data_IF_427959755714
#
_entry.id   IF_427959755714
#
_cell.length_a   1.000
_cell.length_b   1.000
_cell.length_c   1.000
_cell.angle_alpha   90.00
_cell.angle_beta   90.00
_cell.angle_gamma   90.00
#
_symmetry.space_group_name_H-M   'P 1'
#
loop_
_entity.id
_entity.type
_entity.pdbx_description
1 polymer ?
#
# COMPACT_ATOMS: atom_id res chain seq x y z
N UNK A 1 -21.76 -20.46 0.84
CA UNK A 1 -21.99 -21.48 0.85
C UNK A 1 -21.27 -22.48 0.81
N UNK A 2 -20.86 -22.96 -0.16
CA UNK A 2 -19.25 -24.07 -0.66
C UNK A 2 -18.27 -23.63 0.30
N UNK A 3 -17.78 -22.21 -0.28
CA UNK A 3 -16.19 -21.52 -0.24
C UNK A 3 -16.36 -21.21 1.29
N UNK A 4 -17.51 -20.98 1.39
CA UNK A 4 -17.63 -20.73 3.32
C UNK A 4 -17.44 -21.76 3.71
N UNK A 5 -17.44 -22.79 3.78
CA UNK A 5 -17.78 -23.92 4.71
C UNK A 5 -15.85 -24.72 4.27
N UNK A 6 -15.45 -24.34 3.13
CA UNK A 6 -14.08 -25.15 2.87
C UNK A 6 -13.38 -23.96 3.54
N UNK A 7 -13.56 -22.26 3.71
CA UNK A 7 -12.58 -21.53 4.25
C UNK A 7 -12.94 -22.05 5.91
N UNK A 8 -13.89 -22.58 6.38
CA UNK A 8 -13.93 -22.79 7.96
C UNK A 8 -13.22 -23.80 8.27
N UNK A 9 -13.39 -25.07 7.48
CA UNK A 9 -12.45 -26.22 7.42
C UNK A 9 -11.15 -25.98 7.32
N UNK A 10 -10.68 -24.85 6.20
CA UNK A 10 -9.32 -24.71 6.34
C UNK A 10 -9.00 -23.86 7.49
N UNK A 11 -9.24 -22.96 7.66
CA UNK A 11 -9.21 -22.21 8.79
C UNK A 11 -8.72 -23.38 10.25
N UNK A 12 -9.45 -24.12 10.33
CA UNK A 12 -9.50 -25.38 11.78
C UNK A 12 -8.08 -25.85 11.31
N UNK A 13 -7.79 -26.45 10.19
CA UNK A 13 -6.46 -27.40 10.04
C UNK A 13 -5.16 -26.15 10.26
N UNK A 14 -5.52 -25.31 10.02
CA UNK A 14 -4.53 -24.38 10.05
C UNK A 14 -4.13 -23.98 11.62
N UNK A 15 -5.12 -23.36 12.37
CA UNK A 15 -5.06 -23.28 13.56
C UNK A 15 -4.17 -24.73 14.65
N UNK A 16 -4.66 -25.89 14.22
CA UNK A 16 -4.44 -26.95 14.64
C UNK A 16 -3.08 -27.34 14.42
N UNK A 17 -2.42 -26.68 13.20
CA UNK A 17 -0.80 -27.24 12.71
C UNK A 17 0.03 -26.36 12.34
N UNK A 18 -0.35 -25.00 13.19
CA UNK A 18 0.43 -23.87 12.87
C UNK A 18 0.78 -23.17 14.68
N UNK A 19 2.14 -23.29 14.54
CA UNK A 19 2.54 -22.58 16.20
C UNK A 19 1.72 -21.03 16.44
N UNK A 20 1.03 -21.13 17.57
CA UNK A 20 0.34 -19.86 18.18
C UNK A 20 0.85 -18.25 17.31
N UNK A 21 2.59 -18.66 17.80
CA UNK A 21 3.44 -17.58 17.52
C UNK A 21 3.21 -16.77 16.26
N UNK A 22 3.22 -17.76 15.11
CA UNK A 22 2.81 -17.64 13.83
C UNK A 22 1.48 -16.77 13.52
N UNK A 23 0.55 -17.16 14.09
CA UNK A 23 -0.94 -16.82 13.86
C UNK A 23 -1.07 -15.34 14.46
N UNK A 24 -0.63 -15.34 15.76
CA UNK A 24 -0.50 -13.80 16.75
C UNK A 24 0.02 -13.00 15.46
N UNK A 25 1.37 -12.83 14.94
CA UNK A 25 2.28 -12.14 14.53
C UNK A 25 1.57 -12.05 13.36
N UNK A 26 0.93 -12.89 12.69
CA UNK A 26 -0.26 -12.46 11.28
C UNK A 26 -1.77 -11.56 11.40
N UNK A 27 -2.26 -12.30 12.64
CA UNK A 27 -3.30 -11.31 13.17
C UNK A 27 -2.75 -10.10 13.66
N UNK A 28 -1.52 -9.89 13.75
CA UNK A 28 -1.29 -8.15 14.51
C UNK A 28 -1.21 -7.76 13.32
N UNK A 29 -0.60 -8.25 12.04
CA UNK A 29 -0.86 -7.25 10.71
C UNK A 29 -1.27 -6.66 10.54
N UNK A 30 -2.68 -8.67 10.66
CA UNK A 30 -3.87 -7.64 9.75
C UNK A 30 -4.74 -6.79 10.44
N UNK A 31 -4.61 -6.41 12.28
CA UNK A 31 -5.17 -5.88 12.73
C UNK A 31 -4.64 -4.49 12.44
N UNK A 32 -3.07 -4.51 12.04
CA UNK A 32 -2.73 -2.87 12.22
C UNK A 32 -2.99 -2.98 10.82
N UNK A 33 -3.61 -3.37 9.57
CA UNK A 33 -4.27 -2.99 8.63
C UNK A 33 -5.97 -2.89 8.77
N UNK A 34 -6.41 -2.97 9.60
CA UNK A 34 -7.98 -2.75 10.23
C UNK A 34 -8.80 -3.72 9.57
N UNK A 35 -7.93 -4.80 9.02
CA UNK A 35 -9.22 -6.19 8.80
C UNK A 35 -8.83 -6.89 10.11
N UNK A 36 -10.27 -6.71 10.33
CA UNK A 36 -10.72 -7.89 11.80
C UNK A 36 -11.38 -8.85 11.61
N UNK A 37 -10.63 -10.29 10.43
CA UNK A 37 -10.70 -11.50 9.81
C UNK A 37 -10.02 -11.78 10.84
N UNK A 38 -10.19 -13.63 11.20
CA UNK A 38 -9.63 -14.42 11.95
C UNK A 38 -8.37 -14.41 10.58
N UNK A 39 -6.69 -14.88 11.18
CA UNK A 39 -5.48 -15.16 10.42
C UNK A 39 -5.70 -16.04 9.40
N UNK A 40 -6.44 -16.94 10.20
CA UNK A 40 -6.55 -18.64 10.03
C UNK A 40 -7.47 -18.61 8.64
N UNK A 41 -8.26 -17.50 8.54
CA UNK A 41 -9.52 -17.52 7.28
C UNK A 41 -8.55 -16.97 6.21
N UNK A 42 -7.61 -15.73 6.34
CA UNK A 42 -6.97 -15.26 5.46
C UNK A 42 -5.89 -15.83 4.90
N UNK A 43 -5.63 -16.68 6.09
CA UNK A 43 -4.47 -17.98 5.23
C UNK A 43 -4.86 -19.23 4.00
N UNK A 44 -6.39 -19.17 4.45
CA UNK A 44 -7.13 -20.31 3.78
C UNK A 44 -7.98 -20.02 2.20
N UNK A 45 -8.07 -18.23 2.28
CA UNK A 45 -8.17 -17.40 1.27
C UNK A 45 -6.72 -17.47 -0.02
N UNK A 46 -6.40 -16.99 0.71
CA UNK A 46 -4.20 -17.30 0.34
C UNK A 46 -4.09 -18.09 -0.32
N UNK A 47 -4.75 -19.80 0.37
CA UNK A 47 -4.31 -21.04 -0.22
C UNK A 47 -4.67 -21.10 -1.57
N UNK A 48 -6.36 -20.87 -1.41
CA UNK A 48 -7.47 -20.88 -2.37
C UNK A 48 -6.32 -20.32 -3.54
N UNK A 49 -6.17 -18.77 -3.46
CA UNK A 49 -6.11 -18.32 -4.43
C UNK A 49 -4.65 -18.65 -5.20
N UNK A 50 -3.70 -19.40 -4.43
CA UNK A 50 -2.28 -19.98 -4.96
C UNK A 50 -3.02 -21.19 -6.02
N UNK A 51 -3.69 -22.20 -4.97
CA UNK A 51 -4.06 -23.27 -6.01
C UNK A 51 -4.69 -22.92 -7.36
N UNK A 52 -5.62 -21.56 -7.73
CA UNK A 52 -6.21 -21.14 -8.63
C UNK A 52 -4.80 -20.57 -9.45
N UNK A 53 -4.10 -19.80 -9.01
CA UNK A 53 -2.58 -19.31 -9.77
C UNK A 53 -2.17 -20.33 -10.34
N UNK A 54 -1.63 -21.45 -9.75
CA UNK A 54 -1.28 -22.31 -10.16
C UNK A 54 -1.67 -23.23 -10.95
N UNK A 55 -3.00 -23.37 -11.24
CA UNK A 55 -3.67 -24.32 -12.62
C UNK A 55 -3.66 -22.96 -13.58
N UNK A 56 -4.02 -21.74 -13.44
CA UNK A 56 -4.16 -20.63 -14.48
C UNK A 56 -2.68 -20.58 -15.29
N UNK A 57 -1.55 -20.77 -14.44
CA UNK A 57 -0.18 -20.34 -15.17
C UNK A 57 0.43 -21.45 -16.14
N UNK A 58 -0.46 -22.69 -15.39
CA UNK A 58 0.01 -24.14 -15.96
C UNK A 58 -0.21 -24.05 -17.32
N UNK A 59 -1.94 -23.52 -17.24
CA UNK A 59 -2.61 -23.43 -18.21
C UNK A 59 -1.86 -22.51 -19.57
N UNK A 60 -1.48 -21.54 -19.13
CA UNK A 60 -0.62 -20.35 -20.04
C UNK A 60 0.15 -20.90 -19.97
N UNK A 61 1.49 -21.72 -19.45
CA UNK A 61 2.46 -22.15 -19.79
C UNK A 61 2.54 -23.65 -21.21
N UNK A 62 1.40 -24.24 -20.84
CA UNK A 62 0.91 -25.51 -21.85
C UNK A 62 0.98 -24.72 -23.35
N UNK A 63 -0.27 -23.51 -23.52
CA UNK A 63 -1.06 -23.03 -24.48
C UNK A 63 0.61 -21.99 -25.39
N UNK A 64 1.44 -21.64 -24.46
CA UNK A 64 2.78 -21.02 -24.58
C UNK A 64 3.54 -21.46 -24.59
N UNK A 65 3.87 -22.66 -24.43
CA UNK A 65 4.80 -23.04 -24.27
C UNK A 65 6.21 -22.73 -23.24
N UNK A 66 5.82 -21.99 -22.60
CA UNK A 66 6.81 -21.37 -21.55
C UNK A 66 7.55 -22.93 -20.91
N UNK A 67 8.39 -22.10 -19.64
CA UNK A 67 9.20 -23.01 -19.35
C UNK A 67 8.14 -23.27 -17.77
N UNK A 68 7.90 -24.61 -17.65
CA UNK A 68 6.95 -24.82 -16.45
C UNK A 68 7.54 -24.41 -14.97
N UNK A 69 8.99 -24.50 -14.93
CA UNK A 69 9.25 -23.67 -13.55
C UNK A 69 8.85 -22.30 -13.03
N UNK A 70 9.90 -21.64 -14.35
CA UNK A 70 9.21 -20.25 -14.56
C UNK A 70 7.63 -19.78 -14.22
N UNK A 71 6.46 -20.55 -14.83
CA UNK A 71 5.60 -20.49 -14.85
C UNK A 71 5.09 -20.60 -13.18
N UNK A 72 5.49 -21.84 -12.38
CA UNK A 72 5.14 -21.92 -11.16
C UNK A 72 5.98 -20.61 -9.93
N UNK A 73 6.97 -20.35 -10.10
CA UNK A 73 7.61 -19.31 -9.45
C UNK A 73 6.42 -17.81 -9.69
N UNK A 74 6.17 -17.26 -10.73
CA UNK A 74 5.39 -16.48 -10.72
C UNK A 74 3.79 -16.98 -10.19
N UNK A 75 3.13 -18.13 -10.37
CA UNK A 75 2.04 -18.72 -9.58
C UNK A 75 2.20 -17.97 -8.53
N UNK A 76 3.46 -18.40 -7.71
CA UNK A 76 3.47 -18.54 -6.10
C UNK A 76 3.82 -16.11 -5.40
N UNK A 77 4.60 -15.78 -6.85
CA UNK A 77 5.32 -14.37 -6.25
C UNK A 77 3.96 -13.51 -6.70
N UNK A 78 3.59 -13.69 -7.37
CA UNK A 78 2.18 -13.03 -7.92
C UNK A 78 1.61 -12.62 -6.60
N UNK A 79 0.81 -13.69 -6.25
CA UNK A 79 -0.40 -13.34 -5.24
C UNK A 79 0.55 -13.17 -4.20
N UNK A 80 1.88 -13.74 -3.58
CA UNK A 80 2.25 -13.14 -2.37
C UNK A 80 2.62 -11.49 -2.43
N UNK A 81 3.15 -11.27 -3.53
CA UNK A 81 3.64 -10.02 -3.59
C UNK A 81 2.32 -9.04 -3.73
N UNK A 82 1.20 -9.30 -3.91
CA UNK A 82 0.08 -8.38 -4.38
C UNK A 82 -0.89 -8.21 -3.02
N UNK A 83 -0.66 -9.52 -1.98
CA UNK A 83 -1.14 -9.53 -1.12
C UNK A 83 -0.51 -8.92 0.11
N UNK A 84 0.94 -8.57 0.13
CA UNK A 84 1.75 -8.15 0.92
C UNK A 84 1.84 -6.73 0.57
N UNK A 85 1.56 -5.92 -0.60
CA UNK A 85 1.32 -4.98 -0.87
C UNK A 85 0.07 -4.16 -0.49
N UNK A 86 -0.96 -5.20 -0.60
CA UNK A 86 -2.05 -4.52 -0.35
C UNK A 86 -2.59 -4.05 1.11
N UNK A 87 -1.86 -5.14 1.53
CA UNK A 87 -1.70 -5.00 3.34
C UNK A 87 -0.72 -3.51 3.81
N UNK A 88 0.22 -3.64 3.13
CA UNK A 88 1.15 -2.15 3.61
C UNK A 88 0.67 -0.77 3.15
N UNK A 89 -0.48 -1.15 1.75
CA UNK A 89 -1.19 -0.18 1.09
C UNK A 89 -2.50 0.08 2.07
N UNK A 90 -2.84 -0.47 2.87
CA UNK A 90 -3.91 -0.22 3.83
C UNK A 90 -3.42 -0.34 5.14
N UNK A 91 -2.66 -0.39 5.97
CA UNK A 91 -1.75 0.02 6.89
C UNK A 91 -1.43 1.52 6.95
N UNK A 92 -0.65 1.94 5.57
CA UNK A 92 -0.14 3.93 5.51
C UNK A 92 -1.33 4.28 5.27
N UNK A 93 -2.47 3.63 4.54
CA UNK A 93 -3.67 4.41 4.12
C UNK A 93 -4.25 4.46 5.53
N UNK A 94 -4.30 4.03 6.47
CA UNK A 94 -4.95 3.98 7.59
C UNK A 94 -4.17 5.14 9.30
N UNK A 95 -3.26 4.33 8.25
CA UNK A 95 -2.49 5.72 9.66
C UNK A 95 -2.35 7.09 9.12
N UNK A 96 -2.41 7.04 7.70
CA UNK A 96 -2.68 8.62 7.02
C UNK A 96 -4.14 9.18 7.56
N UNK A 97 -5.07 8.06 7.65
CA UNK A 97 -6.71 8.84 7.87
C UNK A 97 -6.63 9.24 9.09
N UNK A 98 -5.89 8.71 10.23
CA UNK A 98 -5.83 8.80 11.50
C UNK A 98 -4.97 10.03 11.71
N UNK A 99 -3.74 10.56 10.83
CA UNK A 99 -3.21 11.47 10.69
C UNK A 99 -3.79 12.79 10.28
N UNK A 100 -4.60 12.64 9.40
CA UNK A 100 -5.71 13.65 9.18
C UNK A 100 -6.77 14.14 10.35
N UNK A 101 -7.36 12.94 10.85
CA UNK A 101 -8.57 13.44 11.80
C UNK A 101 -7.77 14.28 13.45
N UNK A 102 -6.17 14.16 13.59
CA UNK A 102 -5.76 14.05 14.74
C UNK A 102 -6.09 15.84 14.85
N UNK A 103 -6.27 17.00 14.02
CA UNK A 103 -5.95 17.85 13.98
C UNK A 103 -7.47 18.44 14.77
N UNK A 104 -8.41 18.28 13.93
CA UNK A 104 -9.96 18.15 14.51
C UNK A 104 -10.31 17.50 15.82
N UNK A 105 -9.80 16.42 16.42
CA UNK A 105 -9.79 15.96 17.45
C UNK A 105 -9.64 16.78 18.70
N UNK A 106 -7.65 17.41 18.52
CA UNK A 106 -7.62 18.21 19.26
C UNK A 106 -8.50 19.26 19.93
N UNK A 107 -9.02 19.90 18.83
CA UNK A 107 -9.23 20.84 18.60
C UNK A 107 -10.75 20.92 19.54
N UNK A 108 -11.20 19.73 19.39
CA UNK A 108 -12.81 19.06 20.12
C UNK A 108 -12.28 19.35 21.55
N UNK A 109 -11.02 18.44 21.99
CA UNK A 109 -10.69 17.85 23.01
C UNK A 109 -10.37 19.39 24.17
N UNK A 110 -9.60 20.11 23.49
CA UNK A 110 -8.99 21.79 23.70
C UNK A 110 -10.68 22.40 24.00
N UNK A 111 -11.55 21.89 23.07
CA UNK A 111 -12.84 22.85 23.49
C UNK A 111 -13.84 22.53 24.94
N UNK A 112 -13.63 20.55 25.10
CA UNK A 112 -14.18 20.53 26.59
C UNK A 112 -13.45 20.21 27.82
N UNK A 113 -12.02 20.67 27.72
CA UNK A 113 -10.90 20.78 28.60
C UNK A 113 -11.06 22.63 28.93
N UNK A 114 -11.50 23.62 28.37
CA UNK A 114 -12.18 24.60 28.37
C UNK A 114 -13.54 25.05 29.24
N UNK A 115 -14.36 23.85 28.93
CA UNK A 115 -15.44 23.59 29.97
C UNK A 115 -15.22 23.32 31.21
N UNK A 116 -14.02 23.22 31.52
CA UNK A 116 -13.93 21.93 32.54
C UNK A 116 -13.50 20.69 33.03
N UNK A 117 -13.96 20.11 31.79
CA UNK A 117 -13.60 18.60 31.47
C UNK A 117 -12.57 18.34 32.08
N UNK A 118 -12.45 17.29 32.78
CA UNK A 118 -10.78 16.81 32.88
C UNK A 118 -10.43 15.86 31.91
N UNK A 119 -9.21 15.83 31.54
CA UNK A 119 -8.67 15.21 30.11
C UNK A 119 -9.31 13.72 29.58
N UNK A 120 -9.17 13.11 30.69
CA UNK A 120 -9.71 11.53 30.75
C UNK A 120 -11.49 11.51 30.71
N UNK A 121 -11.92 12.10 31.03
CA UNK A 121 -13.55 11.98 30.67
C UNK A 121 -13.61 12.79 29.64
N UNK A 122 -13.24 13.41 29.15
CA UNK A 122 -13.17 14.23 27.83
C UNK A 122 -12.33 13.19 26.64
N UNK A 123 -11.80 12.66 26.96
CA UNK A 123 -10.90 11.66 25.59
C UNK A 123 -12.15 10.47 26.06
N UNK A 124 -12.84 9.97 26.90
CA UNK A 124 -13.48 8.29 26.76
C UNK A 124 -14.86 9.39 26.20
N UNK A 125 -15.51 10.27 26.22
CA UNK A 125 -16.30 11.19 25.62
C UNK A 125 -16.32 11.07 24.02
N UNK A 126 -15.30 11.66 23.79
CA UNK A 126 -14.94 11.90 22.34
C UNK A 126 -14.85 10.43 21.32
N UNK A 127 -13.71 9.54 22.63
CA UNK A 127 -14.16 8.47 21.78
C UNK A 127 -15.38 7.77 21.46
N UNK A 128 -16.38 7.75 22.25
CA UNK A 128 -17.50 7.15 22.22
C UNK A 128 -18.42 7.81 20.54
N UNK A 129 -18.44 8.87 21.03
CA UNK A 129 -19.20 9.59 19.77
C UNK A 129 -18.61 9.79 18.31
N UNK A 130 -17.00 9.75 18.18
CA UNK A 130 -16.60 9.93 16.99
C UNK A 130 -16.45 8.52 15.84
N UNK A 131 -16.28 9.02 15.14
CA UNK A 131 -16.41 8.05 14.09
C UNK A 131 -15.07 7.72 12.99
N UNK A 132 -14.42 6.40 12.31
CA UNK A 132 -13.07 6.90 11.84
C UNK A 132 -12.28 6.02 12.38
N UNK A 133 -10.73 5.50 11.82
CA UNK A 133 -9.84 4.77 12.40
C UNK A 133 -9.16 5.38 13.75
N UNK A 134 -9.33 6.51 13.63
CA UNK A 134 -8.75 7.73 14.80
C UNK A 134 -9.49 7.00 16.40
N UNK A 135 -10.91 7.31 16.01
CA UNK A 135 -11.96 6.83 17.30
C UNK A 135 -12.25 5.33 17.28
N UNK A 136 -11.58 4.53 16.51
CA UNK A 136 -11.42 3.06 16.76
C UNK A 136 -10.03 2.86 17.78
N UNK A 137 -9.44 3.57 17.60
CA UNK A 137 -7.78 3.31 18.45
C UNK A 137 -8.18 4.20 20.06
N UNK A 138 -9.02 5.02 19.78
CA UNK A 138 -9.53 6.21 21.07
C UNK A 138 -10.44 5.61 21.72
N UNK A 139 -11.21 4.24 21.48
CA UNK A 139 -12.12 3.54 22.08
C UNK A 139 -11.17 2.61 22.92
N UNK A 140 -10.27 1.80 22.01
CA UNK A 140 -9.27 1.03 22.58
C UNK A 140 -8.24 1.68 23.88
N UNK A 141 -7.49 2.76 23.68
CA UNK A 141 -7.25 3.33 24.57
C UNK A 141 -8.31 3.71 26.13
N UNK A 142 -9.78 4.05 26.07
CA UNK A 142 -10.36 4.74 26.56
C UNK A 142 -10.79 3.17 27.40
N UNK A 143 -11.17 2.05 26.58
CA UNK A 143 -11.25 0.86 27.24
C UNK A 143 -9.73 0.10 28.68
N UNK A 144 -8.49 0.34 27.80
CA UNK A 144 -7.23 0.44 28.31
C UNK A 144 -7.13 1.12 29.81
N UNK A 145 -7.71 2.58 29.87
CA UNK A 145 -7.60 2.98 30.95
C UNK A 145 -8.94 2.19 31.88
N UNK A 146 -10.11 2.36 32.06
CA UNK A 146 -11.15 1.65 32.09
C UNK A 146 -10.50 0.16 33.05
N UNK A 147 -9.69 -0.45 32.06
CA UNK A 147 -9.17 -1.65 32.88
C UNK A 147 -7.73 -1.32 33.63
N UNK A 148 -7.38 -0.07 34.09
CA UNK A 148 -6.49 0.33 34.99
C UNK A 148 -5.02 0.89 34.28
N UNK A 149 -4.94 0.77 33.73
CA UNK A 149 -3.59 0.97 32.67
C UNK A 149 -3.50 2.79 32.33
N UNK A 150 -2.54 3.26 33.18
CA UNK A 150 -2.33 4.49 32.74
C UNK A 150 -2.56 5.23 31.42
N UNK A 151 -2.97 6.57 32.31
CA UNK A 151 -3.08 7.35 30.75
C UNK A 151 -1.68 7.40 29.26
N UNK A 152 -0.94 7.50 30.33
CA UNK A 152 0.61 7.85 29.61
C UNK A 152 0.89 6.46 28.77
N UNK A 153 0.40 4.97 29.51
CA UNK A 153 1.03 4.01 28.76
C UNK A 153 0.03 3.98 27.77
N UNK A 154 -1.32 3.73 27.62
CA UNK A 154 -2.31 3.83 27.27
C UNK A 154 -1.88 4.51 25.82
N UNK A 155 -1.65 5.44 25.63
CA UNK A 155 -1.02 6.33 24.55
C UNK A 155 -0.17 5.88 23.97
N UNK A 156 1.39 5.50 24.78
CA UNK A 156 2.25 5.14 24.28
C UNK A 156 2.17 3.77 23.49
N UNK A 157 1.12 2.87 23.95
CA UNK A 157 0.68 2.12 23.37
C UNK A 157 -0.40 1.89 22.03
N UNK A 158 -0.78 3.16 21.61
CA UNK A 158 -1.18 3.66 20.43
C UNK A 158 -0.31 4.11 19.46
N UNK A 159 0.62 5.05 20.26
CA UNK A 159 1.34 5.07 19.52
C UNK A 159 2.61 4.35 18.41
N UNK A 160 2.78 2.99 19.58
CA UNK A 160 3.56 1.91 18.74
C UNK A 160 2.66 0.82 17.79
N UNK A 161 1.08 0.85 17.98
CA UNK A 161 0.62 -0.32 16.98
C UNK A 161 0.52 1.16 16.07
N UNK A 162 0.45 2.33 16.02
CA UNK A 162 0.04 3.08 14.79
C UNK A 162 1.43 3.71 14.12
N UNK A 163 2.76 3.36 14.52
CA UNK A 163 3.95 3.52 14.00
C UNK A 163 3.80 5.11 12.79
N UNK A 164 3.31 5.69 13.81
CA UNK A 164 3.36 7.58 13.13
C UNK A 164 4.36 8.20 14.22
N UNK A 165 5.39 8.70 13.59
CA UNK A 165 6.45 9.64 14.54
C UNK A 165 5.27 10.88 14.50
N UNK A 166 4.71 11.48 13.62
CA UNK A 166 4.27 12.66 14.09
C UNK A 166 2.96 12.74 15.19
N UNK A 167 2.11 11.22 15.22
CA UNK A 167 1.56 10.86 15.89
C UNK A 167 2.04 11.07 17.37
N UNK A 168 3.26 10.23 17.66
CA UNK A 168 3.93 9.70 18.97
C UNK A 168 4.50 11.55 19.44
N UNK A 169 4.48 12.20 18.29
CA UNK A 169 5.14 13.47 19.05
C UNK A 169 3.85 14.24 19.89
N UNK A 170 2.88 14.40 19.20
CA UNK A 170 1.70 15.05 19.12
C UNK A 170 1.03 14.69 21.05
N UNK A 171 1.24 13.75 20.89
CA UNK A 171 1.24 12.57 21.92
C UNK A 171 1.79 12.78 23.31
N UNK A 172 3.45 13.10 22.69
CA UNK A 172 4.33 13.43 23.71
C UNK A 172 4.19 14.90 24.54
N UNK A 173 3.57 15.76 23.66
CA UNK A 173 3.31 17.04 23.68
C UNK A 173 2.12 17.28 24.91
N UNK A 174 1.12 16.39 24.40
CA UNK A 174 0.08 16.56 25.05
C UNK A 174 -0.03 15.83 26.79
N UNK A 175 1.36 14.64 27.02
CA UNK A 175 1.41 14.42 28.14
C UNK A 175 1.91 15.55 29.12
N UNK A 176 3.18 16.02 28.23
CA UNK A 176 4.18 16.92 29.20
C UNK A 176 3.04 18.39 29.43
N UNK A 177 2.34 18.36 28.53
CA UNK A 177 1.23 19.59 28.51
C UNK A 177 0.26 19.13 29.94
N UNK A 178 -0.05 17.93 29.71
CA UNK A 178 -0.76 17.60 31.45
C UNK A 178 -0.27 17.75 32.59
N UNK A 179 0.85 17.89 32.82
CA UNK A 179 1.50 17.96 34.05
C UNK A 179 1.52 19.32 34.22
N UNK A 180 1.00 20.11 33.16
CA UNK A 180 1.35 21.82 33.21
C UNK A 180 0.12 22.00 33.69
N UNK A 181 -1.28 21.58 34.04
CA UNK A 181 -2.44 22.21 34.81
C UNK A 181 -2.94 23.16 33.96
N UNK A 182 -2.58 24.58 33.93
CA UNK A 182 -3.65 25.57 33.97
C UNK A 182 -3.62 25.78 32.52
N UNK A 183 -3.06 25.71 30.97
CA UNK A 183 -2.85 26.07 29.90
C UNK A 183 -3.20 24.83 28.72
N UNK A 184 -3.53 23.55 29.90
CA UNK A 184 -3.71 22.16 29.00
C UNK A 184 -4.46 22.37 27.93
N UNK A 185 -5.68 23.30 27.61
CA UNK A 185 -6.46 23.38 26.93
C UNK A 185 -5.72 24.49 25.57
N UNK A 186 -4.69 25.44 26.15
CA UNK A 186 -4.52 26.60 25.15
C UNK A 186 -3.41 25.58 24.35
N UNK A 187 -2.20 25.18 25.15
CA UNK A 187 -1.53 23.82 24.57
C UNK A 187 -1.88 22.76 23.44
N UNK A 188 -2.95 22.28 23.62
CA UNK A 188 -3.16 21.15 22.81
C UNK A 188 -4.21 21.82 21.39
N UNK A 189 -5.02 23.42 21.59
CA UNK A 189 -5.11 23.94 20.71
C UNK A 189 -4.30 24.30 19.70
N UNK A 190 -3.18 24.88 20.18
CA UNK A 190 -2.19 25.20 19.13
C UNK A 190 -1.30 24.14 18.49
N UNK A 191 -1.10 23.03 19.18
CA UNK A 191 -0.92 21.89 18.52
C UNK A 191 -2.10 20.99 17.75
N UNK A 192 -2.84 21.39 17.66
CA UNK A 192 -4.14 21.52 16.43
C UNK A 192 -3.69 21.96 15.66
N UNK A 193 -3.43 23.58 15.47
CA UNK A 193 -3.69 24.76 14.38
C UNK A 193 -1.79 24.34 13.74
N UNK A 194 -0.76 23.86 14.40
CA UNK A 194 1.00 23.06 14.15
C UNK A 194 0.27 22.11 13.17
N UNK A 195 -0.56 21.26 13.57
CA UNK A 195 -0.79 19.82 12.56
C UNK A 195 -1.16 20.26 11.67
N UNK A 196 -2.85 21.16 11.46
CA UNK A 196 -3.60 21.62 10.41
C UNK A 196 -2.28 22.06 9.39
N UNK A 197 -1.35 22.86 9.89
CA UNK A 197 -0.44 23.76 9.19
C UNK A 197 0.33 22.83 8.78
N UNK A 198 0.73 22.43 8.97
CA UNK A 198 1.96 20.95 9.07
C UNK A 198 1.13 19.92 7.43
N UNK A 199 -0.38 19.38 7.90
CA UNK A 199 -1.21 18.63 6.88
C UNK A 199 -1.38 19.54 5.97
N UNK A 200 -1.58 21.12 5.57
CA UNK A 200 -1.92 21.91 4.23
C UNK A 200 -0.52 21.97 3.94
N UNK A 201 0.53 21.97 4.29
CA UNK A 201 2.24 21.77 3.68
C UNK A 201 2.53 20.59 2.78
N UNK A 202 2.18 19.46 3.62
CA UNK A 202 2.32 17.95 3.38
C UNK A 202 1.71 18.13 1.92
N UNK A 203 0.28 18.21 1.73
CA UNK A 203 -0.54 18.52 0.28
C UNK A 203 -0.26 19.52 -0.59
N UNK A 204 0.39 20.20 0.13
CA UNK A 204 0.64 21.37 -1.20
C UNK A 204 1.95 20.77 -1.69
N UNK A 205 2.88 20.05 -1.27
CA UNK A 205 4.32 19.33 -1.58
C UNK A 205 3.63 18.12 -2.54
N UNK A 206 2.75 17.46 -1.83
CA UNK A 206 2.47 16.39 -2.81
C UNK A 206 1.46 16.58 -4.45
N UNK A 207 1.05 17.93 -4.00
CA UNK A 207 0.45 18.37 -5.10
C UNK A 207 1.63 18.95 -6.25
N UNK A 208 2.85 19.62 -5.79
CA UNK A 208 3.77 20.18 -6.15
C UNK A 208 4.31 18.98 -7.57
N UNK A 209 4.80 17.96 -6.88
CA UNK A 209 5.26 16.95 -7.26
C UNK A 209 4.42 15.87 -8.23
N UNK A 210 2.90 16.23 -7.97
CA UNK A 210 2.35 15.11 -8.68
C UNK A 210 2.57 15.04 -10.72
N UNK A 211 2.45 16.58 -10.64
CA UNK A 211 3.07 16.85 -11.98
C UNK A 211 3.87 15.91 -12.82
N UNK A 212 5.18 16.19 -11.71
CA UNK A 212 6.23 15.29 -12.53
C UNK A 212 6.03 13.80 -12.18
N UNK A 213 4.80 13.68 -11.65
CA UNK A 213 4.98 11.82 -11.41
C UNK A 213 3.48 11.66 -12.68
N UNK A 214 2.96 12.42 -13.18
CA UNK A 214 2.15 11.94 -13.76
C UNK A 214 3.18 12.13 -15.46
N UNK A 215 3.34 12.99 -15.36
CA UNK A 215 4.34 12.62 -16.65
C UNK A 215 5.29 11.59 -16.36
N UNK A 216 5.79 10.97 -15.13
CA UNK A 216 7.03 9.58 -15.51
C UNK A 216 5.82 8.01 -15.84
N UNK A 217 4.43 8.31 -15.22
CA UNK A 217 3.44 7.03 -15.30
C UNK A 217 3.48 7.28 -16.78
N UNK A 218 2.60 8.29 -17.62
CA UNK A 218 2.16 8.86 -19.07
C UNK A 218 4.06 8.27 -19.99
N UNK A 219 5.21 8.98 -19.44
CA UNK A 219 6.05 8.51 -20.14
C UNK A 219 6.25 6.68 -20.24
N UNK A 220 6.06 6.11 -19.16
CA UNK A 220 6.35 4.76 -19.08
C UNK A 220 5.66 3.76 -19.33
N UNK A 221 4.60 3.84 -19.44
CA UNK A 221 3.01 3.02 -19.50
C UNK A 221 2.60 3.41 -20.76
N UNK A 222 2.80 4.76 -21.35
CA UNK A 222 2.15 5.11 -23.37
C UNK A 222 3.49 5.24 -23.76
N UNK A 223 4.23 6.23 -23.73
CA UNK A 223 5.26 6.93 -24.30
C UNK A 223 6.21 5.55 -25.12
N UNK A 224 6.70 5.62 -24.10
CA UNK A 224 7.76 4.06 -24.74
C UNK A 224 7.57 2.71 -25.03
N UNK A 225 6.78 2.56 -24.47
CA UNK A 225 6.01 1.11 -24.88
C UNK A 225 5.96 1.32 -26.16
N UNK A 226 4.95 2.21 -26.65
CA UNK A 226 4.74 2.74 -27.97
C UNK A 226 5.86 2.94 -28.87
N UNK A 227 6.84 3.74 -28.47
CA UNK A 227 8.01 4.37 -29.09
C UNK A 227 8.56 2.81 -29.81
N UNK A 228 8.90 2.03 -28.61
CA UNK A 228 9.57 0.93 -28.72
C UNK A 228 8.81 -0.27 -29.09
N UNK A 229 7.64 -0.66 -29.32
CA UNK A 229 6.47 -1.67 -29.82
C UNK A 229 7.14 -1.21 -31.06
N UNK A 230 7.12 0.27 -31.73
CA UNK A 230 6.99 0.32 -33.19
C UNK A 230 8.21 0.18 -33.68
N UNK A 231 9.65 0.18 -33.07
CA UNK A 231 10.43 -0.39 -33.35
C UNK A 231 10.20 -1.91 -33.85
N UNK A 232 9.33 -2.47 -33.36
CA UNK A 232 9.47 -4.25 -33.22
C UNK A 232 8.65 -4.25 -34.82
N UNK A 233 7.31 -3.20 -35.35
CA UNK A 233 6.78 -3.36 -36.40
C UNK A 233 7.63 -2.91 -37.37
N UNK A 234 8.57 -1.93 -37.62
CA UNK A 234 9.36 -1.60 -38.27
C UNK A 234 9.96 -2.08 -38.68
N UNK A 235 10.56 -3.08 -37.80
CA UNK A 235 11.78 -4.42 -37.84
C UNK A 235 11.30 -5.23 -38.83
N UNK A 236 10.00 -6.00 -38.34
CA UNK A 236 9.14 -6.70 -39.29
C UNK A 236 8.92 -6.61 -40.76
N UNK A 237 8.47 -5.47 -40.95
CA UNK A 237 8.69 -5.09 -42.03
C UNK A 237 9.43 -4.89 -42.90
N UNK A 238 10.60 -4.32 -42.46
CA UNK A 238 11.74 -4.12 -43.17
C UNK A 238 12.40 -5.45 -43.30
N UNK A 239 12.05 -6.69 -42.96
CA UNK A 239 12.63 -7.99 -43.05
C UNK A 239 11.79 -8.66 -44.14
N UNK A 240 10.52 -8.57 -44.17
CA UNK A 240 9.27 -8.93 -45.36
C UNK A 240 10.15 -8.18 -46.50
N UNK A 241 10.53 -6.80 -46.70
CA UNK A 241 10.72 -6.13 -47.91
C UNK A 241 11.84 -6.70 -48.94
N UNK A 242 12.86 -7.64 -47.53
CA UNK A 242 13.93 -7.99 -48.33
C UNK A 242 14.86 -7.83 -47.29
N UNK A 243 14.68 -6.25 -46.78
CA UNK A 243 16.12 -5.02 -46.43
C UNK A 243 16.09 -5.94 -44.77
N UNK A 244 15.96 -6.53 -43.64
CA UNK A 244 16.48 -7.31 -43.35
C UNK A 244 18.00 -7.20 -42.75
N UNK A 245 17.89 -6.46 -41.94
CA UNK A 245 19.98 -6.89 -41.59
C UNK A 245 19.75 -6.81 -40.16
N UNK A 246 20.63 -7.41 -39.83
CA UNK A 246 21.05 -8.13 -38.15
C UNK A 246 20.42 -7.71 -37.20
N UNK A 247 20.41 -6.20 -37.46
CA UNK A 247 19.76 -5.00 -36.67
C UNK A 247 18.78 -5.21 -36.54
N UNK A 248 17.84 -5.40 -37.63
CA UNK A 248 16.74 -5.69 -37.07
C UNK A 248 15.90 -6.78 -36.83
N UNK A 249 16.67 -8.26 -36.41
CA UNK A 249 16.81 -8.89 -35.69
C UNK A 249 16.84 -9.02 -34.21
N UNK A 250 17.71 -7.86 -34.46
CA UNK A 250 18.27 -8.00 -32.36
C UNK A 250 17.51 -6.87 -31.99
N UNK A 251 16.94 -5.49 -32.48
CA UNK A 251 16.06 -4.59 -32.12
C UNK A 251 14.83 -4.70 -31.22
N UNK A 252 14.03 -5.99 -31.51
CA UNK A 252 13.17 -5.88 -30.63
C UNK A 252 13.23 -6.54 -29.22
N UNK A 253 14.51 -7.42 -29.06
CA UNK A 253 14.96 -7.80 -27.67
C UNK A 253 15.73 -6.79 -27.49
N UNK A 254 16.47 -5.77 -27.57
CA UNK A 254 16.77 -4.89 -27.59
C UNK A 254 15.61 -3.79 -26.95
N UNK A 255 14.79 -3.89 -26.85
CA UNK A 255 13.66 -2.92 -26.74
C UNK A 255 13.28 -3.19 -25.92
N UNK A 256 12.81 -4.58 -25.43
CA UNK A 256 12.23 -5.19 -24.29
C UNK A 256 12.91 -5.41 -22.93
N UNK A 257 14.31 -5.08 -23.43
CA UNK A 257 15.50 -5.67 -22.40
C UNK A 257 15.39 -3.68 -21.69
N UNK A 258 15.29 -2.79 -22.78
CA UNK A 258 14.94 -1.39 -22.18
C UNK A 258 14.00 -0.82 -21.25
N UNK A 259 12.80 -1.63 -22.31
CA UNK A 259 11.47 -1.00 -21.85
C UNK A 259 11.84 -1.36 -19.70
N UNK A 260 11.73 -3.11 -19.42
CA UNK A 260 12.24 -2.90 -18.53
C UNK A 260 13.12 -2.88 -17.35
N UNK A 261 14.11 -2.06 -17.90
CA UNK A 261 15.18 -0.84 -17.32
C UNK A 261 14.19 0.04 -17.05
N UNK A 262 13.86 0.71 -17.90
CA UNK A 262 13.37 1.85 -18.00
C UNK A 262 12.17 2.08 -16.67
N UNK A 263 11.08 1.27 -16.98
CA UNK A 263 10.14 1.14 -16.17
C UNK A 263 10.42 0.56 -14.96
N UNK A 264 11.31 0.01 -14.37
CA UNK A 264 11.92 0.29 -13.30
C UNK A 264 12.22 0.92 -12.43
N UNK A 265 13.64 2.13 -13.42
CA UNK A 265 13.71 2.92 -12.86
C UNK A 265 12.87 4.12 -12.74
N UNK A 266 11.52 4.38 -13.67
CA UNK A 266 10.12 4.57 -13.48
C UNK A 266 9.72 4.73 -12.00
N UNK A 267 9.77 3.93 -11.61
CA UNK A 267 8.71 3.11 -10.52
C UNK A 267 9.77 3.80 -9.18
N UNK A 268 10.85 3.31 -9.37
CA UNK A 268 12.14 4.24 -8.04
C UNK A 268 11.93 5.37 -8.17
N UNK A 269 12.15 5.98 -9.55
CA UNK A 269 12.00 7.66 -9.17
C UNK A 269 10.33 8.14 -9.00
N UNK A 270 10.17 7.76 -9.08
CA UNK A 270 8.03 7.75 -8.40
C UNK A 270 8.25 7.94 -6.79
N UNK A 271 8.48 6.70 -6.42
CA UNK A 271 8.77 6.54 -5.15
C UNK A 271 9.77 7.71 -4.32
N UNK A 272 10.70 8.20 -4.66
CA UNK A 272 11.60 8.88 -4.49
C UNK A 272 11.42 10.56 -4.28
N UNK A 273 10.06 10.55 -5.64
CA UNK A 273 10.12 12.32 -5.97
C UNK A 273 8.48 12.05 -4.92
N UNK A 274 8.10 11.18 -4.23
CA UNK A 274 6.41 10.84 -3.41
C UNK A 274 6.80 10.63 -2.34
N UNK A 275 7.75 9.81 -1.69
CA UNK A 275 8.08 9.35 -0.30
C UNK A 275 9.68 9.80 -0.01
N UNK A 276 10.33 10.15 -0.61
CA UNK A 276 11.92 10.39 -0.32
C UNK A 276 12.64 9.37 -0.08
N UNK A 277 11.81 7.86 -0.12
CA UNK A 277 12.76 6.96 0.11
C UNK A 277 12.45 5.86 -1.06
N UNK A 278 13.88 5.56 -1.38
CA UNK A 278 14.05 4.65 -2.74
C UNK A 278 13.40 3.21 -2.26
N UNK A 279 13.25 2.50 -0.91
CA UNK A 279 12.30 1.06 -0.87
C UNK A 279 11.30 1.03 -1.06
N UNK A 280 10.50 2.20 -1.32
CA UNK A 280 9.03 2.37 -1.24
C UNK A 280 8.92 2.18 -3.08
N UNK A 281 10.24 1.87 -3.93
CA UNK A 281 10.39 2.29 -5.57
C UNK A 281 9.32 0.74 -5.86
N UNK A 282 10.06 -0.35 -4.89
CA UNK A 282 9.40 -1.90 -5.99
C UNK A 282 8.13 -2.12 -5.73
N UNK A 283 7.41 -1.12 -4.65
CA UNK A 283 5.48 -1.18 -5.15
C UNK A 283 5.20 -0.38 -6.63
N UNK A 284 6.27 0.74 -7.42
CA UNK A 284 5.28 1.45 -8.26
C UNK A 284 6.43 0.73 -9.70
N UNK A 285 7.43 -0.17 -9.40
CA UNK A 285 8.03 -0.78 -10.48
C UNK A 285 7.09 -1.85 -11.32
N UNK A 286 7.01 -2.68 -9.94
CA UNK A 286 6.17 -4.18 -10.56
C UNK A 286 5.03 -3.84 -11.85
N UNK A 287 3.89 -2.74 -11.10
CA UNK A 287 2.79 -2.52 -11.92
C UNK A 287 2.68 -1.67 -13.28
N UNK A 288 3.78 -0.49 -12.88
CA UNK A 288 4.16 0.31 -14.24
C UNK A 288 4.83 -0.89 -15.42
N UNK A 289 6.47 -1.39 -14.63
CA UNK A 289 6.65 -2.58 -15.99
C UNK A 289 5.49 -3.62 -16.63
N UNK A 290 4.93 -4.35 -16.10
CA UNK A 290 3.77 -5.04 -16.44
C UNK A 290 3.02 -4.12 -16.98
N UNK A 291 2.25 -3.22 -16.75
CA UNK A 291 1.27 -2.65 -17.95
C UNK A 291 1.83 -1.94 -19.13
N UNK A 292 3.22 -1.00 -18.99
CA UNK A 292 4.37 -1.09 -20.25
C UNK A 292 4.38 -2.62 -20.94
N UNK A 293 4.75 -3.22 -20.45
CA UNK A 293 4.77 -4.83 -21.13
C UNK A 293 4.15 -5.05 -22.20
N UNK A 294 2.38 -4.95 -21.60
CA UNK A 294 0.96 -5.24 -22.15
C UNK A 294 0.87 -4.61 -23.23
N UNK A 295 1.22 -3.11 -22.87
CA UNK A 295 1.13 -2.13 -23.98
C UNK A 295 1.92 -1.76 -25.41
N UNK A 296 3.39 -2.72 -24.80
CA UNK A 296 4.19 -2.86 -25.52
C UNK A 296 4.27 -4.11 -27.01
N UNK A 297 3.04 -5.47 -25.63
CA UNK A 297 2.75 -6.21 -26.69
C UNK A 297 2.05 -6.13 -27.34
N UNK A 298 1.01 -5.36 -27.26
CA UNK A 298 -0.29 -4.65 -27.51
C UNK A 298 0.34 -4.28 -29.37
N UNK A 299 0.78 -3.26 -28.69
CA UNK A 299 1.46 -2.60 -30.05
C UNK A 299 2.13 -3.55 -31.43
N UNK A 300 3.02 -4.56 -30.59
CA UNK A 300 3.57 -5.08 -31.45
C UNK A 300 2.89 -6.02 -32.42
N UNK A 301 1.90 -6.81 -31.56
CA UNK A 301 0.92 -7.89 -32.38
C UNK A 301 -0.14 -7.06 -33.10
N UNK A 302 -0.74 -6.01 -32.82
CA UNK A 302 -1.27 -5.08 -33.94
C UNK A 302 -0.80 -4.66 -34.73
N UNK A 303 0.36 -3.78 -34.45
CA UNK A 303 0.90 -3.07 -35.87
C UNK A 303 1.04 -4.66 -36.73
N UNK A 304 1.44 -5.60 -36.10
CA UNK A 304 2.40 -6.76 -37.62
C UNK A 304 0.67 -7.13 -38.38
N UNK A 305 -0.10 -7.36 -37.30
CA UNK A 305 -1.66 -7.33 -38.18
C UNK A 305 -1.99 -6.45 -38.85
N UNK A 306 -2.06 -5.24 -38.75
CA UNK A 306 -2.12 -4.01 -39.34
C UNK A 306 -1.88 -3.81 -40.70
N UNK A 307 -0.33 -3.93 -40.56
CA UNK A 307 0.03 -3.44 -41.95
C UNK A 307 0.26 -5.13 -42.73
N UNK A 308 -0.42 -5.81 -42.40
CA UNK A 308 -0.44 -6.88 -43.55
C UNK A 308 0.55 -7.73 -43.69
N UNK A 309 2.13 -8.41 -42.72
CA UNK A 309 2.65 -9.21 -42.67
C UNK A 309 3.30 -10.35 -41.69
#
# INVERSE_FOLDING_TARGET
MFIEDLIIKLSIIFENKLNDSILLNFQEYLLKAGIFTLASQIMAIMLIIYLLFIVLFSLISIIFSFNMAFALILAISIPTITFVLLLFMKIEKRAGEIERSIPDFLRQLSSMLRVGLSLENALVDLSNHGKGPLYEELRRVAIEIRMGKSFDESFNNMAIRLNSKDLGRSFKIILNAHKSGGSLSDIILDLSDDLRAMLILKRERKASVMMSIMFLILASIVAAPFALGMIGVYSSFMIELGKGSAICEVAPLAAEIYLIIHSICAGFLIALIMYGDLKKGLRYSIPITVSAFLVFYLINSFGVSFFGF
#
